data_IF_327050753441
#
_entry.id   IF_327050753441
#
_cell.length_a   1.000
_cell.length_b   1.000
_cell.length_c   1.000
_cell.angle_alpha   90.00
_cell.angle_beta   90.00
_cell.angle_gamma   90.00
#
_symmetry.space_group_name_H-M   'P 1'
#
loop_
_entity.id
_entity.type
_entity.pdbx_description
1 polymer ?
#
# COMPACT_ATOMS: atom_id res chain seq x y z
N UNK A 1 -24.67 -4.43 -5.90
CA UNK A 1 -24.97 -2.85 -6.76
C UNK A 1 -23.35 -2.36 -6.78
N UNK A 2 -23.04 -2.74 -8.06
CA UNK A 2 -21.53 -2.32 -8.95
C UNK A 2 -21.86 -0.67 -8.03
N UNK A 3 -21.42 -0.04 -7.69
CA UNK A 3 -20.87 1.26 -7.18
C UNK A 3 -19.81 1.54 -8.37
N UNK A 4 -20.38 2.26 -9.25
CA UNK A 4 -19.53 2.80 -10.19
C UNK A 4 -19.49 4.47 -9.50
N UNK A 5 -18.52 3.99 -8.60
CA UNK A 5 -17.79 5.09 -8.36
C UNK A 5 -17.37 5.89 -8.94
N UNK A 6 -17.04 7.39 -9.23
CA UNK A 6 -15.73 8.02 -9.45
C UNK A 6 -14.85 7.73 -8.48
N UNK A 7 -13.70 7.37 -8.79
CA UNK A 7 -12.54 7.24 -8.08
C UNK A 7 -11.91 8.84 -7.71
N UNK A 8 -12.43 9.19 -6.35
CA UNK A 8 -11.81 9.59 -5.28
C UNK A 8 -10.60 10.42 -6.19
N UNK A 9 -9.85 11.85 -6.69
CA UNK A 9 -9.45 12.03 -7.67
C UNK A 9 -8.29 12.27 -6.12
N UNK A 10 -8.65 12.93 -4.94
CA UNK A 10 -7.63 12.63 -4.06
C UNK A 10 -7.07 11.58 -3.60
N UNK A 11 -8.22 10.48 -3.53
CA UNK A 11 -7.55 8.93 -2.94
C UNK A 11 -6.70 8.70 -4.12
N UNK A 12 -7.13 8.60 -5.36
CA UNK A 12 -6.21 7.95 -6.46
C UNK A 12 -4.64 8.94 -7.10
N UNK A 13 -4.99 10.55 -6.30
CA UNK A 13 -3.54 11.07 -6.23
C UNK A 13 -2.59 10.33 -5.17
N UNK A 14 -3.41 10.29 -4.01
CA UNK A 14 -2.57 10.01 -2.33
C UNK A 14 -2.17 7.65 -2.83
N UNK A 15 -2.53 7.52 -3.54
CA UNK A 15 -2.42 6.03 -3.87
C UNK A 15 -1.14 6.17 -4.72
N UNK A 16 -1.24 6.84 -5.90
CA UNK A 16 -0.32 7.33 -6.97
C UNK A 16 1.11 8.03 -6.12
N UNK A 17 0.87 8.59 -5.60
CA UNK A 17 2.35 9.69 -4.71
C UNK A 17 2.62 8.53 -3.69
N UNK A 18 2.23 7.48 -3.25
CA UNK A 18 2.91 6.05 -2.27
C UNK A 18 3.73 5.27 -3.67
N UNK A 19 3.07 5.15 -4.16
CA UNK A 19 3.56 3.79 -5.57
C UNK A 19 4.98 4.31 -6.10
N UNK A 20 4.17 5.78 -6.45
CA UNK A 20 5.58 6.59 -7.40
C UNK A 20 6.97 6.61 -7.04
N UNK A 21 7.29 6.04 -5.41
CA UNK A 21 8.32 6.01 -4.30
C UNK A 21 8.74 4.61 -4.85
N UNK A 22 8.11 3.56 -5.24
CA UNK A 22 9.10 2.48 -5.43
C UNK A 22 9.78 2.31 -7.08
N UNK A 23 10.32 1.68 -7.16
CA UNK A 23 11.62 1.61 -8.10
C UNK A 23 11.06 -0.07 -9.69
N UNK A 24 11.24 -0.13 -10.51
CA UNK A 24 11.05 -1.01 -11.37
C UNK A 24 11.50 -2.11 -10.59
N UNK A 25 10.76 -3.32 -10.75
CA UNK A 25 11.13 -4.64 -10.11
C UNK A 25 10.98 -4.77 -8.43
N UNK A 26 10.99 -3.73 -8.01
CA UNK A 26 10.31 -4.10 -6.42
C UNK A 26 8.97 -4.96 -5.84
N UNK A 27 9.53 -5.73 -4.89
CA UNK A 27 8.55 -6.54 -4.58
C UNK A 27 7.40 -5.30 -3.39
N UNK A 28 6.34 -5.21 -3.78
CA UNK A 28 5.48 -4.24 -3.20
C UNK A 28 4.61 -5.34 -1.97
N UNK A 29 5.16 -4.89 -0.98
CA UNK A 29 4.09 -5.02 0.31
C UNK A 29 2.71 -3.93 0.61
N UNK A 30 1.76 -4.85 -0.30
CA UNK A 30 0.41 -4.26 -0.08
C UNK A 30 0.42 -3.95 1.04
N UNK A 31 0.34 -4.33 2.11
CA UNK A 31 0.17 -3.91 3.43
C UNK A 31 0.53 -2.85 3.92
N UNK A 32 2.01 -3.08 3.91
CA UNK A 32 2.93 -1.81 4.27
C UNK A 32 2.42 -0.03 3.10
N UNK A 33 2.47 0.00 1.87
CA UNK A 33 1.72 0.47 1.07
C UNK A 33 0.76 0.92 1.46
N UNK A 34 -0.59 0.40 1.77
CA UNK A 34 -1.69 0.70 2.91
C UNK A 34 -1.21 1.49 3.96
N UNK A 35 -0.31 1.04 4.25
CA UNK A 35 -0.08 1.40 6.30
C UNK A 35 0.76 2.92 6.03
N UNK A 36 1.56 2.75 4.58
CA UNK A 36 1.96 4.23 4.08
C UNK A 36 0.72 5.55 4.13
N UNK A 37 0.00 5.08 3.32
CA UNK A 37 -0.97 5.72 2.55
C UNK A 37 -1.92 6.38 3.64
N UNK A 38 -2.22 5.51 4.64
CA UNK A 38 -3.38 5.66 6.02
C UNK A 38 -2.34 6.94 6.88
N UNK A 39 -0.85 6.74 6.97
CA UNK A 39 0.02 7.36 7.56
C UNK A 39 0.16 8.79 6.89
N UNK A 40 0.08 8.94 5.86
CA UNK A 40 0.51 9.92 4.70
C UNK A 40 -0.84 10.95 4.28
N UNK A 41 -2.19 10.32 4.26
CA UNK A 41 -3.08 10.91 3.79
C UNK A 41 -4.47 10.00 4.91
N UNK A 42 -4.56 10.41 5.87
CA UNK A 42 -5.43 9.95 7.05
C UNK A 42 -6.82 10.50 6.19
N UNK A 43 -7.10 11.23 5.84
CA UNK A 43 -8.47 11.86 5.03
C UNK A 43 -9.15 10.63 4.32
N UNK A 44 -8.39 9.66 3.35
CA UNK A 44 -8.67 8.43 2.85
C UNK A 44 -9.82 8.30 3.30
N UNK A 45 -10.68 7.68 2.78
CA UNK A 45 -11.89 7.05 3.64
C UNK A 45 -11.51 5.89 2.80
N UNK A 46 -11.43 5.33 1.47
CA UNK A 46 -11.19 3.82 0.98
C UNK A 46 -10.68 2.85 2.10
N UNK A 47 -11.51 1.99 1.99
CA UNK A 47 -10.97 0.56 2.74
C UNK A 47 -9.72 0.16 2.38
N UNK A 48 -9.15 -1.03 3.14
CA UNK A 48 -8.18 -1.72 2.43
C UNK A 48 -8.11 -2.20 1.29
N UNK A 49 -9.12 -2.97 0.75
CA UNK A 49 -9.46 -3.53 -0.31
C UNK A 49 -9.58 -2.53 -1.49
N UNK A 50 -10.19 -1.60 -1.50
CA UNK A 50 -10.05 -0.72 -2.48
C UNK A 50 -8.95 -0.08 -2.71
N UNK A 51 -8.32 0.56 -1.61
CA UNK A 51 -7.02 0.78 -1.67
C UNK A 51 -5.92 0.35 -2.53
N UNK A 52 -5.85 -1.67 -2.40
CA UNK A 52 -5.24 -2.21 -2.80
C UNK A 52 -5.63 -2.26 -4.49
N UNK A 53 -7.12 -2.55 -4.65
CA UNK A 53 -7.55 -2.31 -5.94
C UNK A 53 -7.32 -1.00 -7.22
N UNK A 54 -7.20 0.10 -5.85
CA UNK A 54 -6.64 0.91 -6.26
C UNK A 54 -5.05 0.90 -7.14
N UNK A 55 -4.12 0.92 -6.73
CA UNK A 55 -3.02 0.47 -6.64
C UNK A 55 -3.00 -0.51 -7.57
N UNK A 56 -3.45 -1.18 -8.04
CA UNK A 56 -3.70 -2.42 -9.12
C UNK A 56 -4.03 -1.71 -10.46
N UNK A 57 -4.99 -0.77 -10.60
CA UNK A 57 -5.39 0.22 -11.43
C UNK A 57 -4.41 0.96 -11.88
N UNK A 58 -3.67 1.49 -10.58
CA UNK A 58 -2.64 2.92 -11.43
C UNK A 58 -1.67 1.86 -11.55
N UNK A 59 -1.28 1.14 -11.20
CA UNK A 59 0.15 0.14 -11.89
C UNK A 59 -0.02 -0.55 -13.10
N UNK A 60 -0.96 -1.02 -13.28
CA UNK A 60 -1.43 -1.79 -14.36
C UNK A 60 -2.57 -1.17 -15.59
N UNK A 61 -3.09 -0.01 -14.91
CA UNK A 61 -4.01 0.68 -15.96
C UNK A 61 -5.78 -0.20 -15.93
N UNK A 62 -5.41 -1.83 -15.31
CA UNK A 62 -6.97 -2.36 -15.30
C UNK A 62 -7.66 -2.13 -14.13
N UNK A 63 -8.90 -1.77 -14.46
CA UNK A 63 -9.81 -1.57 -13.00
C UNK A 63 -10.28 -3.20 -12.70
N UNK A 64 -9.27 -3.84 -11.36
CA UNK A 64 -10.07 -4.90 -10.26
C UNK A 64 -10.15 -4.56 -9.37
N UNK A 65 -11.35 -5.28 -8.68
CA UNK A 65 -11.57 -5.48 -7.50
C UNK A 65 -10.92 -6.53 -6.77
N UNK A 66 -10.41 -6.17 -5.37
CA UNK A 66 -9.89 -7.17 -4.79
C UNK A 66 -10.91 -7.06 -3.49
N UNK A 67 -10.79 -8.03 -3.45
CA UNK A 67 -11.30 -8.45 -1.79
C UNK A 67 -10.30 -9.74 -1.19
N UNK A 68 -9.85 -9.53 0.21
CA UNK A 68 -8.73 -10.00 0.95
C UNK A 68 -9.92 -11.58 1.80
N UNK A 69 -9.13 -12.32 1.80
CA UNK A 69 -9.65 -13.93 2.35
C UNK A 69 -9.71 -13.67 3.93
N UNK A 70 -10.17 -12.97 4.68
CA UNK A 70 -10.69 -13.07 5.97
C UNK A 70 -10.38 -13.63 6.98
N UNK A 71 -10.89 -15.48 6.23
CA UNK A 71 -10.76 -16.45 7.50
C UNK A 71 -9.24 -17.14 8.14
N UNK A 72 -8.60 -15.70 7.39
CA UNK A 72 -6.69 -16.42 6.88
C UNK A 72 -6.40 -15.69 8.57
N UNK A 73 -5.89 -16.45 9.33
CA UNK A 73 -5.48 -15.21 10.62
C UNK A 73 -4.56 -14.33 10.04
N UNK A 74 -4.47 -13.37 10.29
CA UNK A 74 -3.04 -11.90 9.95
C UNK A 74 -2.16 -12.88 10.64
N UNK A 75 -0.89 -12.87 9.23
CA UNK A 75 0.34 -13.04 9.43
C UNK A 75 0.74 -12.27 10.48
N UNK A 76 1.18 -12.57 11.69
CA UNK A 76 2.14 -12.19 12.79
C UNK A 76 3.70 -11.76 12.28
N UNK A 77 3.43 -10.11 12.21
CA UNK A 77 4.49 -9.66 11.40
C UNK A 77 5.96 -10.00 12.59
N UNK A 78 6.56 -10.69 12.44
CA UNK A 78 8.62 -10.70 13.10
C UNK A 78 8.60 -9.25 12.96
N UNK A 79 8.59 -8.69 13.92
CA UNK A 79 8.63 -7.16 13.58
C UNK A 79 10.70 -7.31 12.87
N UNK A 80 10.61 -6.16 11.90
CA UNK A 80 12.03 -6.34 11.88
C UNK A 80 13.13 -6.34 12.44
N UNK A 81 14.12 -7.43 12.77
CA UNK A 81 14.92 -6.84 13.50
C UNK A 81 16.18 -5.50 13.32
N UNK A 82 16.27 -4.75 14.13
CA UNK A 82 17.20 -3.35 13.96
C UNK A 82 18.73 -3.86 12.99
N UNK A 83 18.73 -3.46 11.85
CA UNK A 83 19.66 -3.66 10.87
C UNK A 83 20.66 -3.01 11.70
N UNK A 84 21.66 -3.97 12.71
CA UNK A 84 22.31 -3.08 14.01
C UNK A 84 23.58 -2.67 12.10
N UNK A 85 23.77 -1.43 12.72
CA UNK A 85 24.31 -0.32 11.87
C UNK A 85 25.79 -0.21 12.76
N UNK A 86 26.93 -0.95 12.35
CA UNK A 86 27.97 -1.32 12.57
C UNK A 86 28.77 -0.08 11.58
N UNK A 87 28.85 1.15 13.06
CA UNK A 87 29.48 2.02 12.66
C UNK A 87 30.80 1.96 13.17
N UNK A 88 31.43 1.21 12.57
CA UNK A 88 33.17 0.70 12.64
C UNK A 88 33.68 1.73 13.04
N UNK A 89 33.70 2.31 13.73
CA UNK A 89 34.80 3.56 14.71
C UNK A 89 35.59 3.94 13.83
N UNK A 90 36.35 5.08 12.99
CA UNK A 90 37.30 5.50 12.50
C UNK A 90 38.50 5.32 13.65
N UNK A 91 39.29 4.47 14.28
CA UNK A 91 40.82 5.19 14.76
C UNK A 91 41.93 5.45 13.60
#
# INVERSE_FOLDING_TARGET
MLKTEVIDLETYSAVYAVISGYRADDIISTAFAVDEIRARFPECRCDDEELVGLMVHAMSGKKIAVSFDHRVEPVRRRAALPIASESKGLR
#
